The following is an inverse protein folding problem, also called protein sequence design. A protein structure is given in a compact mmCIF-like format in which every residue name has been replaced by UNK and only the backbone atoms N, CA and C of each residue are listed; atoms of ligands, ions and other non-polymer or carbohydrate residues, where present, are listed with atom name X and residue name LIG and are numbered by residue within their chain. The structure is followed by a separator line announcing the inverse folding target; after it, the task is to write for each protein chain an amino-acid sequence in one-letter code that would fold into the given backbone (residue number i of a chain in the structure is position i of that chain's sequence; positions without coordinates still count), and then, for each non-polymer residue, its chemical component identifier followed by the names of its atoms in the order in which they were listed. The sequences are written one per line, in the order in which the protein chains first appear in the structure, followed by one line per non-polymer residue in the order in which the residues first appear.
data_IF_403381709114
#
_entry.id   IF_403381709114
#
_cell.length_a   1.000
_cell.length_b   1.000
_cell.length_c   1.000
_cell.angle_alpha   90.00
_cell.angle_beta   90.00
_cell.angle_gamma   90.00
#
_symmetry.space_group_name_H-M   'P 1'
#
loop_
_entity.id
_entity.type
_entity.pdbx_description
1 polymer ?
#
# COMPACT_ATOMS: atom_id res chain seq x y z
N UNK A 1 -39.53 38.71 11.97
CA UNK A 1 -38.39 39.14 11.50
C UNK A 1 -37.16 38.76 12.11
N UNK A 2 -36.23 38.28 11.34
CA UNK A 2 -34.76 38.15 11.61
C UNK A 2 -34.78 37.35 12.94
N UNK A 3 -34.04 35.59 12.85
CA UNK A 3 -33.13 35.30 11.84
C UNK A 3 -31.71 35.43 12.20
N UNK A 4 -31.04 34.37 13.25
CA UNK A 4 -30.31 33.53 13.38
C UNK A 4 -29.59 32.62 13.75
N UNK A 5 -29.56 31.80 12.64
CA UNK A 5 -28.73 30.88 12.36
C UNK A 5 -27.30 31.14 12.27
N UNK A 6 -26.92 30.12 13.24
CA UNK A 6 -25.35 29.72 13.13
C UNK A 6 -24.67 29.37 12.59
N UNK A 7 -24.04 29.86 11.62
CA UNK A 7 -23.38 29.24 10.23
C UNK A 7 -21.85 28.71 10.92
N UNK A 8 -22.43 27.45 10.29
CA UNK A 8 -21.14 26.59 10.67
C UNK A 8 -19.93 27.08 9.77
N UNK A 9 -18.78 27.56 10.16
CA UNK A 9 -17.87 27.90 9.23
C UNK A 9 -17.40 26.27 8.99
N UNK A 10 -17.01 26.12 7.68
CA UNK A 10 -16.55 24.84 6.54
C UNK A 10 -14.96 24.80 7.67
N UNK A 11 -14.84 24.32 8.89
CA UNK A 11 -13.36 23.98 9.69
C UNK A 11 -12.65 23.28 8.67
N UNK A 12 -11.49 24.22 8.14
CA UNK A 12 -10.36 24.00 7.25
C UNK A 12 -9.99 22.19 7.51
N UNK A 13 -10.44 21.02 6.84
CA UNK A 13 -9.80 19.89 7.33
C UNK A 13 -8.67 20.52 6.57
N UNK A 14 -7.33 20.15 7.64
CA UNK A 14 -5.70 19.98 7.02
C UNK A 14 -6.09 18.84 6.18
N UNK A 15 -5.83 18.75 5.24
CA UNK A 15 -5.68 18.26 4.21
C UNK A 15 -4.29 18.20 4.05
N UNK A 16 -3.46 17.23 5.42
CA UNK A 16 -2.22 16.49 5.23
C UNK A 16 -2.34 15.62 3.87
N UNK A 17 -1.38 15.39 3.15
CA UNK A 17 -1.84 14.49 2.12
C UNK A 17 -2.51 13.39 2.67
N UNK A 18 -3.56 13.10 2.24
CA UNK A 18 -4.68 12.13 2.41
C UNK A 18 -3.65 10.64 2.45
N UNK A 19 -3.12 10.12 3.88
CA UNK A 19 -2.93 8.75 3.26
C UNK A 19 -3.90 7.87 2.29
N UNK A 20 -3.07 7.72 1.16
CA UNK A 20 -3.74 7.24 0.03
C UNK A 20 -4.49 6.22 0.61
N UNK A 21 -5.83 5.97 0.43
CA UNK A 21 -6.16 4.82 0.82
C UNK A 21 -5.71 3.13 0.71
N UNK A 22 -4.65 2.45 1.37
CA UNK A 22 -3.35 1.65 0.85
C UNK A 22 -4.29 0.56 0.44
N UNK A 23 -5.26 0.53 0.37
CA UNK A 23 -5.77 -0.43 -0.13
C UNK A 23 -6.87 -0.57 -1.42
N UNK A 24 -7.04 -1.28 -2.66
CA UNK A 24 -7.42 -1.20 -3.45
C UNK A 24 -9.51 -1.51 -2.82
N UNK A 25 -10.28 -1.06 -3.40
CA UNK A 25 -11.21 -1.19 -2.75
C UNK A 25 -11.91 -2.95 -2.67
N UNK A 26 -10.80 -3.81 -3.63
CA UNK A 26 -11.46 -5.35 -3.43
C UNK A 26 -10.43 -6.13 -2.58
N UNK A 27 -9.73 -5.08 -2.05
CA UNK A 27 -8.66 -5.50 -0.33
C UNK A 27 -9.60 -5.86 0.34
N UNK A 28 -9.34 -6.73 1.43
CA UNK A 28 -9.95 -7.43 2.56
C UNK A 28 -8.65 -7.49 3.30
N UNK A 29 -8.55 -7.02 4.53
CA UNK A 29 -7.60 -7.66 5.75
C UNK A 29 -7.14 -8.76 6.11
N UNK A 30 -5.96 -9.36 5.68
CA UNK A 30 -5.69 -10.80 6.03
C UNK A 30 -5.38 -10.79 7.84
N UNK A 31 -6.89 -11.65 8.12
CA UNK A 31 -6.73 -11.43 9.51
C UNK A 31 -6.60 -12.39 9.86
N UNK A 32 -5.40 -12.56 10.70
CA UNK A 32 -4.62 -13.31 12.25
C UNK A 32 -4.05 -14.68 11.28
N UNK A 33 -3.35 -15.30 12.09
CA UNK A 33 -2.08 -16.12 11.36
C UNK A 33 -2.50 -17.49 10.51
N UNK A 34 -1.83 -17.95 9.98
CA UNK A 34 -2.54 -18.86 8.21
C UNK A 34 -0.93 -19.36 7.93
N UNK A 35 -0.97 -20.83 7.17
CA UNK A 35 0.20 -21.59 6.67
C UNK A 35 1.17 -20.65 5.67
N UNK A 36 0.35 -19.56 5.01
CA UNK A 36 1.14 -18.44 4.04
C UNK A 36 1.48 -17.57 4.75
N UNK A 37 1.96 -17.60 6.23
CA UNK A 37 2.19 -16.40 7.23
C UNK A 37 3.56 -16.61 7.23
N UNK A 38 4.63 -17.68 6.88
CA UNK A 38 5.87 -17.23 6.74
C UNK A 38 6.04 -16.82 5.14
N UNK A 39 5.72 -16.90 4.65
CA UNK A 39 6.23 -16.19 3.07
C UNK A 39 5.55 -15.11 3.26
N UNK A 40 4.39 -14.89 3.33
CA UNK A 40 4.23 -12.92 3.80
C UNK A 40 5.23 -12.31 5.04
N UNK A 41 5.82 -12.84 5.78
CA UNK A 41 6.69 -12.06 6.80
C UNK A 41 8.07 -12.40 6.23
N UNK A 42 8.75 -13.77 5.22
CA UNK A 42 10.14 -13.37 4.40
C UNK A 42 9.85 -11.90 3.60
N UNK A 43 9.03 -11.95 3.08
CA UNK A 43 8.47 -10.81 2.15
C UNK A 43 8.37 -9.55 3.15
N UNK A 44 7.86 -9.28 3.65
CA UNK A 44 7.69 -8.34 4.82
C UNK A 44 9.35 -8.07 5.09
N UNK A 45 10.04 -8.54 5.55
CA UNK A 45 11.78 -8.62 5.80
C UNK A 45 12.06 -8.44 4.54
N UNK A 46 12.04 -8.58 3.89
CA UNK A 46 12.78 -8.61 2.32
C UNK A 46 12.36 -6.90 2.19
N UNK A 47 11.04 -6.48 1.97
CA UNK A 47 10.73 -5.00 1.73
C UNK A 47 11.40 -4.41 2.74
N UNK A 48 11.26 -4.33 4.04
CA UNK A 48 12.24 -3.94 5.17
C UNK A 48 13.40 -3.59 4.98
N UNK A 49 13.97 -4.86 4.62
CA UNK A 49 15.70 -4.67 4.37
C UNK A 49 15.75 -3.87 3.07
N UNK A 50 15.33 -4.01 2.22
CA UNK A 50 15.53 -3.44 0.76
C UNK A 50 14.97 -1.50 0.83
N UNK A 51 13.63 -1.68 1.25
CA UNK A 51 12.72 -0.55 1.19
C UNK A 51 13.18 0.79 2.50
N UNK A 52 12.89 -0.43 3.53
CA UNK A 52 12.82 0.61 4.68
C UNK A 52 14.43 0.28 5.28
N UNK A 53 15.60 0.45 4.84
CA UNK A 53 17.05 1.30 5.04
C UNK A 53 17.08 2.16 4.68
N UNK A 54 16.39 2.51 3.45
CA UNK A 54 16.62 3.95 2.98
C UNK A 54 15.57 5.01 3.17
N UNK A 55 14.43 4.41 3.58
CA UNK A 55 13.57 5.10 4.05
C UNK A 55 12.97 5.44 5.52
N UNK A 56 13.73 4.62 6.39
CA UNK A 56 13.31 4.43 7.58
C UNK A 56 12.23 3.05 7.88
N UNK A 57 11.27 3.40 8.81
CA UNK A 57 10.54 2.20 9.04
C UNK A 57 9.10 2.41 8.40
N UNK A 58 9.26 1.10 8.15
CA UNK A 58 7.89 0.82 7.21
C UNK A 58 6.65 0.44 8.15
N UNK A 59 5.49 1.00 7.55
CA UNK A 59 4.51 0.20 8.65
C UNK A 59 3.77 -0.79 7.01
N UNK A 60 3.91 -1.98 7.22
CA UNK A 60 3.15 -3.37 6.64
C UNK A 60 1.72 -3.57 6.93
N UNK A 61 0.93 -3.33 6.03
CA UNK A 61 -0.72 -3.70 6.15
C UNK A 61 -0.88 -5.01 5.07
N UNK A 62 -1.17 -6.07 5.06
CA UNK A 62 -1.43 -7.10 4.90
C UNK A 62 -2.69 -7.16 4.16
N UNK A 63 -2.75 -7.59 2.80
CA UNK A 63 -4.42 -7.10 1.64
C UNK A 63 -4.28 -8.70 1.31
N UNK A 64 -5.83 -9.17 1.38
CA UNK A 64 -6.01 -10.49 0.26
C UNK A 64 -7.22 -9.77 -0.73
N UNK A 65 -6.43 -9.84 -1.71
CA UNK A 65 -6.48 -9.64 -3.24
C UNK A 65 -7.62 -10.43 -3.88
N UNK A 66 -8.31 -10.44 -4.71
CA UNK A 66 -9.52 -11.22 -6.07
C UNK A 66 -8.11 -11.91 -6.67
N UNK A 67 -8.33 -13.25 -6.99
CA UNK A 67 -7.07 -13.90 -7.60
C UNK A 67 -7.00 -13.39 -9.42
N UNK A 68 -8.55 -12.48 -9.76
CA UNK A 68 -8.61 -12.20 -10.67
C UNK A 68 -7.87 -10.75 -11.14
N UNK A 69 -7.35 -9.95 -9.73
CA UNK A 69 -6.72 -8.79 -9.92
C UNK A 69 -5.67 -9.23 -10.71
N UNK A 70 -5.23 -8.54 -11.53
CA UNK A 70 -4.08 -8.44 -12.38
C UNK A 70 -3.23 -7.01 -11.54
N UNK A 71 -1.70 -7.61 -11.78
CA UNK A 71 -0.34 -6.54 -11.27
C UNK A 71 -0.62 -5.29 -12.09
N UNK A 72 -0.89 -5.29 -13.32
CA UNK A 72 -1.00 -4.13 -14.05
C UNK A 72 -2.10 -3.54 -13.58
N UNK A 73 -3.17 -3.80 -13.22
CA UNK A 73 -4.49 -3.28 -12.81
C UNK A 73 -4.13 -2.70 -11.33
N UNK A 74 -3.12 -3.08 -10.20
CA UNK A 74 -2.91 -2.60 -9.01
C UNK A 74 -1.65 -1.61 -9.08
N UNK A 75 -1.08 -1.81 -10.40
CA UNK A 75 -0.15 -0.67 -10.44
C UNK A 75 -0.83 0.51 -10.78
N UNK A 76 -2.16 0.30 -11.95
CA UNK A 76 -2.85 1.60 -12.46
C UNK A 76 -3.53 2.56 -11.24
N UNK A 77 -4.06 1.57 -10.33
CA UNK A 77 -4.83 1.89 -9.65
C UNK A 77 -4.00 2.78 -8.28
N UNK A 78 -2.97 2.53 -7.82
CA UNK A 78 -1.84 3.26 -7.15
C UNK A 78 -1.19 4.52 -7.66
N UNK A 79 -1.19 4.16 -9.09
CA UNK A 79 -0.79 5.79 -9.95
C UNK A 79 -1.92 6.73 -9.83
N UNK A 80 -2.98 6.27 -9.95
CA UNK A 80 -4.20 7.12 -10.60
C UNK A 80 -4.41 7.33 -8.90
N UNK A 81 -4.22 6.92 -7.68
CA UNK A 81 -4.41 7.44 -6.77
C UNK A 81 -3.38 8.26 -5.61
N UNK A 82 -2.07 8.54 -6.30
CA UNK A 82 -0.83 9.30 -5.68
C UNK A 82 -0.64 9.81 -6.88
N UNK A 83 -0.92 10.29 -7.93
CA UNK A 83 -1.38 11.05 -8.59
C UNK A 83 0.15 11.41 -8.88
N UNK A 84 0.28 12.58 -9.61
CA UNK A 84 1.30 12.96 -10.39
C UNK A 84 2.62 13.56 -9.82
N UNK A 85 2.54 13.78 -8.43
CA UNK A 85 3.22 14.02 -7.60
C UNK A 85 4.31 12.72 -7.21
N UNK A 86 3.84 12.06 -6.92
CA UNK A 86 4.73 10.85 -6.76
C UNK A 86 5.59 9.80 -8.22
N UNK A 87 7.05 9.95 -7.73
CA UNK A 87 7.81 9.02 -8.66
C UNK A 87 7.62 8.00 -8.24
N UNK A 88 8.09 6.93 -9.50
CA UNK A 88 8.26 5.68 -9.33
C UNK A 88 10.01 5.84 -8.72
N UNK A 89 10.34 4.59 -7.80
CA UNK A 89 11.58 4.41 -7.34
C UNK A 89 12.16 2.97 -8.53
N UNK A 90 12.62 3.17 -9.40
CA UNK A 90 13.71 2.24 -10.44
C UNK A 90 14.51 1.34 -9.54
N UNK A 91 14.98 2.06 -8.13
CA UNK A 91 16.02 1.76 -7.50
C UNK A 91 15.82 0.22 -7.01
N UNK A 92 14.63 0.14 -7.00
CA UNK A 92 13.80 -1.51 -6.16
C UNK A 92 13.25 -2.35 -7.68
N UNK A 93 13.81 -3.35 -7.92
CA UNK A 93 13.80 -4.31 -9.24
C UNK A 93 12.07 -4.65 -8.87
N UNK A 94 11.37 -4.52 -10.08
CA UNK A 94 10.16 -5.14 -10.09
C UNK A 94 9.80 -6.41 -9.76
N UNK A 95 10.48 -7.17 -10.03
CA UNK A 95 10.62 -8.68 -10.07
C UNK A 95 11.84 -8.98 -9.01
N UNK A 96 10.97 -9.75 -7.99
CA UNK A 96 11.41 -10.72 -6.79
C UNK A 96 10.99 -11.99 -6.84
N UNK A 97 11.84 -13.07 -6.25
CA UNK A 97 11.84 -14.29 -6.91
C UNK A 97 10.15 -15.17 -6.50
N UNK A 98 9.55 -14.37 -5.34
CA UNK A 98 8.18 -14.96 -5.02
C UNK A 98 7.07 -13.74 -5.12
N UNK A 99 7.56 -12.71 -5.57
CA UNK A 99 6.50 -11.53 -5.69
C UNK A 99 6.97 -10.50 -6.74
N UNK A 100 6.25 -9.94 -7.35
CA UNK A 100 6.71 -7.95 -7.73
C UNK A 100 6.30 -7.22 -6.74
N UNK A 101 6.89 -6.08 -7.13
CA UNK A 101 7.34 -5.08 -6.08
C UNK A 101 7.67 -3.97 -7.03
N UNK A 102 6.65 -2.61 -6.78
CA UNK A 102 6.74 -1.29 -7.08
C UNK A 102 6.70 0.04 -6.06
N UNK A 103 7.53 0.55 -5.96
CA UNK A 103 7.79 1.58 -5.24
C UNK A 103 8.04 3.06 -5.95
N UNK A 104 6.85 3.80 -4.81
CA UNK A 104 6.76 5.05 -5.00
C UNK A 104 6.67 5.86 -4.41
N UNK A 105 7.81 6.87 -4.07
CA UNK A 105 8.22 8.49 -3.71
C UNK A 105 7.64 10.01 -4.09
N UNK A 106 7.27 10.34 -2.76
CA UNK A 106 6.79 11.63 -2.90
C UNK A 106 7.70 12.54 -2.83
N UNK A 107 8.53 13.53 -3.54
CA UNK A 107 9.59 14.17 -3.52
C UNK A 107 9.05 15.35 -2.54
N UNK A 108 8.13 15.42 -1.79
CA UNK A 108 7.74 17.12 -1.24
C UNK A 108 8.58 17.10 0.34
N UNK A 109 9.52 15.96 0.62
CA UNK A 109 10.39 16.64 2.02
C UNK A 109 11.75 16.28 1.28
N UNK A 110 12.43 17.49 1.83
CA UNK A 110 13.73 17.35 1.71
C UNK A 110 14.55 16.53 3.12
N UNK A 111 15.14 15.49 2.59
CA UNK A 111 15.42 14.49 3.44
C UNK A 111 15.02 12.69 3.39
N UNK A 112 13.82 12.66 2.57
CA UNK A 112 13.21 11.31 2.40
C UNK A 112 11.59 11.23 2.55
N UNK A 113 11.11 11.86 1.20
CA UNK A 113 9.60 11.50 1.01
C UNK A 113 9.25 10.62 1.32
N UNK A 114 7.86 10.48 2.00
CA UNK A 114 6.79 9.17 2.24
C UNK A 114 7.07 8.31 1.26
N UNK A 115 7.38 7.29 0.97
CA UNK A 115 7.13 6.01 0.34
C UNK A 115 6.23 5.36 0.33
N UNK A 116 5.63 4.82 -0.49
CA UNK A 116 4.64 3.90 -0.82
C UNK A 116 5.16 2.52 -1.54
N UNK A 117 4.93 1.31 -0.96
CA UNK A 117 5.62 0.20 -1.65
C UNK A 117 4.06 -0.75 -1.30
N UNK A 118 4.15 -1.78 -3.06
CA UNK A 118 3.00 -2.15 -3.15
C UNK A 118 3.94 -3.68 -3.59
N UNK A 119 4.05 -5.06 -2.77
CA UNK A 119 4.21 -6.21 -3.38
C UNK A 119 3.47 -7.38 -3.18
N UNK A 120 3.35 -7.88 -4.81
CA UNK A 120 2.26 -8.82 -5.14
C UNK A 120 2.78 -10.29 -5.33
N UNK A 121 2.19 -11.01 -4.69
CA UNK A 121 2.64 -12.34 -4.66
C UNK A 121 1.95 -12.87 -6.11
N UNK A 122 3.33 -13.87 -6.62
CA UNK A 122 2.95 -14.49 -7.45
C UNK A 122 2.22 -15.70 -7.81
N UNK A 123 2.06 -16.40 -6.69
CA UNK A 123 1.34 -17.38 -6.29
C UNK A 123 0.21 -17.01 -5.31
N UNK A 124 -0.94 -17.93 -5.96
CA UNK A 124 -2.42 -17.77 -5.26
C UNK A 124 -2.56 -18.35 -3.75
N UNK A 125 -2.62 -17.74 -2.63
CA UNK A 125 -3.08 -18.76 -1.38
C UNK A 125 -4.45 -18.63 -1.16
N UNK A 126 -4.45 -20.14 -0.28
CA UNK A 126 -5.80 -20.33 0.23
C UNK A 126 -6.13 -19.81 1.73
N UNK A 127 -7.22 -19.10 2.20
CA UNK A 127 -7.26 -19.08 3.45
C UNK A 127 -8.05 -19.98 4.35
N UNK A 128 -8.11 -19.70 5.74
CA UNK A 128 -8.48 -20.83 6.34
C UNK A 128 -10.43 -21.48 6.09
N UNK A 129 -10.60 -20.65 5.67
CA UNK A 129 -12.26 -20.75 4.31
C UNK A 129 -12.07 -21.55 3.24
N UNK A 130 -10.85 -22.09 2.82
CA UNK A 130 -10.83 -22.70 1.88
C UNK A 130 -10.70 -22.14 0.23
N UNK A 131 -10.64 -20.74 0.46
CA UNK A 131 -10.85 -19.08 -0.83
C UNK A 131 -9.76 -18.88 -0.99
N UNK A 132 -8.98 -18.99 -2.44
CA UNK A 132 -7.89 -18.16 -3.48
C UNK A 132 -8.60 -16.77 -3.54
N UNK A 133 -7.43 -16.64 -2.65
CA UNK A 133 -7.27 -15.05 -2.77
C UNK A 133 -5.55 -14.98 -3.10
N UNK A 134 -5.28 -13.50 -4.07
CA UNK A 134 -4.00 -13.29 -3.71
C UNK A 134 -3.11 -12.61 -2.56
N UNK A 135 -2.67 -12.47 -2.44
CA UNK A 135 -1.80 -11.80 -1.14
C UNK A 135 -0.68 -10.29 -1.77
N UNK A 136 -1.42 -9.64 -1.47
CA UNK A 136 -0.92 -7.99 -1.40
C UNK A 136 -0.31 -7.62 0.14
N UNK A 137 1.13 -7.19 0.33
CA UNK A 137 1.47 -6.61 1.32
C UNK A 137 1.59 -4.73 0.75
N UNK A 138 1.13 -3.79 1.54
CA UNK A 138 1.31 -2.43 1.27
C UNK A 138 2.05 -2.09 2.34
N UNK A 139 3.28 -1.54 2.06
CA UNK A 139 4.49 -0.88 2.87
C UNK A 139 4.11 0.71 3.03
N UNK A 140 3.92 1.42 3.60
CA UNK A 140 4.20 3.01 3.39
C UNK A 140 5.41 3.42 5.09
N UNK A 141 6.22 4.23 4.25
CA UNK A 141 6.99 5.19 5.54
C UNK A 141 5.79 6.33 6.28
N UNK A 142 6.49 5.98 7.47
CA UNK A 142 5.52 6.80 8.67
C UNK A 142 6.42 8.44 8.55
#
# INVERSE_FOLDING_TARGET
MAGLALTTLPGCSDRGPASPELAPPQAAPIGARGVFDLALSDAEVAIADSVGRDHGKLDVMRHRLSPSMSWQSLCEFYAQRLGDGWKVLTTYPENHAAFLLRAWEHPSLLGGGPVLVAAWFKETAVDAEGRLFRPLLVAASR
#
